data_IF_051498295439
#
_entry.id   IF_051498295439
#
_cell.length_a   1.000
_cell.length_b   1.000
_cell.length_c   1.000
_cell.angle_alpha   90.00
_cell.angle_beta   90.00
_cell.angle_gamma   90.00
#
_symmetry.space_group_name_H-M   'P 1'
#
loop_
_entity.id
_entity.type
_entity.pdbx_description
1 polymer ?
#
# COMPACT_ATOMS: atom_id res chain seq x y z
N UNK A 1 3.24 53.41 -38.34
CA UNK A 1 4.64 52.76 -37.86
C UNK A 1 4.45 52.22 -36.26
N UNK A 2 3.32 52.27 -35.66
CA UNK A 2 3.07 52.47 -34.01
C UNK A 2 2.28 51.28 -34.04
N UNK A 3 1.72 50.51 -35.20
CA UNK A 3 0.93 49.33 -34.58
C UNK A 3 1.63 47.61 -34.54
N UNK A 4 3.02 47.73 -34.98
CA UNK A 4 3.95 46.82 -34.95
C UNK A 4 4.58 46.36 -33.71
N UNK A 5 4.80 47.58 -32.79
CA UNK A 5 5.49 47.32 -31.58
C UNK A 5 4.63 47.08 -30.23
N UNK A 6 3.13 47.44 -30.53
CA UNK A 6 2.35 46.78 -29.69
C UNK A 6 2.09 45.13 -29.63
N UNK A 7 1.57 44.76 -30.87
CA UNK A 7 1.86 43.48 -31.10
C UNK A 7 2.74 42.59 -30.86
N UNK A 8 4.27 43.38 -30.77
CA UNK A 8 5.22 42.45 -30.49
C UNK A 8 5.47 42.53 -28.78
N UNK A 9 4.97 43.49 -28.07
CA UNK A 9 4.84 43.63 -26.44
C UNK A 9 3.65 42.31 -25.86
N UNK A 10 2.56 42.27 -26.57
CA UNK A 10 1.55 41.62 -26.40
C UNK A 10 2.41 39.94 -27.03
N UNK A 11 2.96 39.56 -27.55
CA UNK A 11 3.15 37.99 -28.11
C UNK A 11 4.53 38.34 -26.63
N UNK A 12 5.31 39.03 -26.38
CA UNK A 12 6.18 38.92 -25.03
C UNK A 12 5.59 39.02 -23.98
N UNK A 13 4.22 39.57 -23.69
CA UNK A 13 3.62 38.88 -22.61
C UNK A 13 3.08 37.96 -22.41
N UNK A 14 2.35 37.19 -23.76
CA UNK A 14 1.91 35.72 -23.96
C UNK A 14 3.04 34.57 -23.72
N UNK A 15 4.37 35.00 -24.04
CA UNK A 15 5.46 33.70 -24.33
C UNK A 15 5.79 34.09 -22.63
N UNK A 16 6.11 34.91 -22.02
CA UNK A 16 6.11 35.11 -20.46
C UNK A 16 5.50 34.52 -19.63
N UNK A 17 4.18 34.53 -19.92
CA UNK A 17 2.71 34.13 -18.86
C UNK A 17 2.83 32.85 -19.66
N UNK A 18 3.36 32.18 -20.62
CA UNK A 18 2.81 30.60 -20.81
C UNK A 18 4.11 30.27 -20.14
N UNK A 19 5.53 30.79 -20.42
CA UNK A 19 6.93 30.25 -19.12
C UNK A 19 6.58 30.02 -17.86
N UNK A 20 5.61 31.52 -17.62
CA UNK A 20 5.28 31.29 -15.70
C UNK A 20 4.04 30.03 -15.77
N UNK A 21 3.78 29.71 -16.67
CA UNK A 21 2.73 28.67 -16.42
C UNK A 21 3.27 27.51 -16.31
N UNK A 22 4.07 27.29 -17.32
CA UNK A 22 4.78 25.67 -17.28
C UNK A 22 5.84 25.95 -15.98
N UNK A 23 6.51 26.49 -15.75
CA UNK A 23 7.11 27.03 -14.43
C UNK A 23 6.80 26.80 -12.88
N UNK A 24 5.63 27.14 -13.07
CA UNK A 24 4.64 26.73 -11.74
C UNK A 24 3.84 25.23 -11.61
N UNK A 25 3.99 24.73 -12.83
CA UNK A 25 3.41 23.46 -13.10
C UNK A 25 4.84 22.52 -12.84
N UNK A 26 5.68 22.80 -13.27
CA UNK A 26 7.18 22.44 -13.16
C UNK A 26 7.23 22.50 -11.48
N UNK A 27 7.35 23.63 -10.95
CA UNK A 27 7.70 23.86 -9.58
C UNK A 27 6.76 22.75 -8.59
N UNK A 28 5.13 22.81 -9.10
CA UNK A 28 4.61 21.87 -8.31
C UNK A 28 4.89 20.57 -8.03
N UNK A 29 5.32 19.78 -9.69
CA UNK A 29 5.56 18.73 -9.32
C UNK A 29 6.90 18.10 -9.00
N UNK A 30 7.74 18.87 -9.07
CA UNK A 30 9.32 18.59 -8.41
C UNK A 30 8.74 18.57 -7.13
N UNK A 31 7.86 19.91 -5.91
CA UNK A 31 7.43 19.48 -4.78
C UNK A 31 7.21 18.15 -4.29
N UNK A 32 6.46 17.63 -5.52
CA UNK A 32 5.49 16.36 -4.48
C UNK A 32 6.39 15.20 -4.99
N UNK A 33 7.34 15.07 -5.69
CA UNK A 33 8.30 13.68 -6.35
C UNK A 33 9.32 14.35 -5.13
N UNK A 34 9.65 15.33 -4.64
CA UNK A 34 10.72 15.43 -3.31
C UNK A 34 10.12 14.93 -2.27
N UNK A 35 8.60 15.30 -1.75
CA UNK A 35 8.00 14.31 -0.26
C UNK A 35 7.81 13.06 -0.68
N UNK A 36 7.52 12.75 -1.94
CA UNK A 36 8.00 10.78 -2.15
C UNK A 36 9.00 10.69 -1.95
N UNK A 37 10.10 10.82 -2.44
CA UNK A 37 11.39 10.52 -2.13
C UNK A 37 11.85 10.49 -0.52
N UNK A 38 11.49 12.21 -0.15
CA UNK A 38 11.22 11.95 1.37
C UNK A 38 10.65 10.48 2.38
N UNK A 39 9.25 10.31 2.03
CA UNK A 39 8.58 9.55 2.36
C UNK A 39 9.52 7.88 2.41
N UNK A 40 10.02 7.51 1.01
CA UNK A 40 10.32 6.18 1.05
C UNK A 40 11.89 6.62 2.00
N UNK A 41 12.82 7.27 1.78
CA UNK A 41 13.41 7.52 3.22
C UNK A 41 13.54 6.88 4.20
N UNK A 42 12.36 7.69 4.19
CA UNK A 42 12.14 7.48 6.25
C UNK A 42 11.74 6.27 6.14
N UNK A 43 10.72 5.78 5.36
CA UNK A 43 10.50 4.38 5.29
C UNK A 43 11.53 3.04 5.66
N UNK A 44 12.32 3.39 4.53
CA UNK A 44 13.63 2.58 4.80
C UNK A 44 14.56 2.84 5.61
N UNK A 45 14.59 3.50 6.45
CA UNK A 45 15.73 4.05 7.67
C UNK A 45 14.17 3.08 8.57
N UNK A 46 13.26 2.88 8.82
CA UNK A 46 13.01 1.73 9.62
C UNK A 46 13.36 0.28 9.49
N UNK A 47 13.63 -0.17 8.52
CA UNK A 47 14.30 -1.66 7.55
C UNK A 47 16.09 -1.51 7.55
N UNK A 48 16.66 -0.77 7.86
CA UNK A 48 17.66 -0.22 7.13
C UNK A 48 18.67 -0.92 8.20
N UNK A 49 18.66 -1.49 9.09
CA UNK A 49 19.47 -2.17 9.96
C UNK A 49 19.71 -3.60 9.52
N UNK A 50 20.67 -4.22 8.70
CA UNK A 50 21.44 -5.16 8.48
C UNK A 50 21.17 -5.61 7.13
N UNK A 51 20.51 -5.38 6.11
CA UNK A 51 20.13 -5.52 4.55
C UNK A 51 20.49 -4.81 3.61
N UNK A 52 21.16 -5.82 3.01
CA UNK A 52 21.28 -5.12 1.55
C UNK A 52 20.40 -4.65 0.58
N UNK A 53 19.70 -4.76 0.58
CA UNK A 53 18.18 -4.88 -0.06
C UNK A 53 17.68 -3.19 -0.09
N UNK A 54 18.17 -2.33 0.94
CA UNK A 54 17.93 -0.81 0.61
C UNK A 54 19.62 -0.07 0.07
N UNK A 55 20.28 -0.79 -0.42
CA UNK A 55 21.78 -0.83 -0.74
C UNK A 55 21.39 0.53 -1.81
N UNK A 56 20.53 0.10 -2.70
CA UNK A 56 19.74 1.04 -3.79
C UNK A 56 19.20 2.11 -3.42
N UNK A 57 18.86 2.63 -2.25
CA UNK A 57 17.62 4.02 -1.71
C UNK A 57 18.97 4.91 -1.28
N UNK A 58 19.13 5.35 -1.80
CA UNK A 58 20.53 6.50 -2.34
C UNK A 58 19.80 8.06 -2.43
N UNK A 59 19.91 8.54 -1.43
CA UNK A 59 19.36 9.79 -1.71
C UNK A 59 19.72 10.77 -2.83
N UNK A 60 20.97 10.48 -3.53
CA UNK A 60 21.27 11.25 -4.86
C UNK A 60 20.85 10.40 -5.66
N UNK A 61 20.03 9.14 -5.80
CA UNK A 61 19.59 8.70 -6.94
C UNK A 61 18.09 8.65 -6.84
N UNK A 62 17.52 8.30 -8.31
CA UNK A 62 16.51 8.46 -8.85
C UNK A 62 15.84 7.49 -8.23
N UNK A 63 14.98 7.74 -7.38
CA UNK A 63 13.78 6.96 -6.76
C UNK A 63 12.67 6.38 -7.25
N UNK A 64 12.65 5.61 -8.32
CA UNK A 64 12.14 4.99 -9.40
C UNK A 64 12.84 4.05 -10.15
N UNK A 65 14.17 3.89 -9.85
CA UNK A 65 15.22 2.97 -9.95
C UNK A 65 15.68 2.18 -8.62
N UNK A 66 15.14 2.53 -7.50
CA UNK A 66 15.27 1.92 -6.30
C UNK A 66 14.48 0.71 -6.49
N UNK A 67 15.23 -0.39 -5.41
CA UNK A 67 14.71 -2.12 -5.99
C UNK A 67 13.24 -1.89 -4.84
N UNK A 68 11.98 -2.68 -5.50
CA UNK A 68 11.21 -2.54 -5.23
C UNK A 68 10.10 -1.22 -5.00
N UNK A 69 10.46 -0.02 -5.77
CA UNK A 69 9.84 1.21 -5.80
C UNK A 69 9.22 0.75 -7.69
N UNK A 70 8.20 1.21 -8.32
CA UNK A 70 7.61 1.52 -9.23
C UNK A 70 7.02 2.83 -9.63
N UNK A 71 6.96 3.42 -10.28
CA UNK A 71 6.60 4.74 -10.76
C UNK A 71 5.42 4.65 -11.96
N UNK A 72 4.73 5.34 -12.14
CA UNK A 72 4.20 6.10 -13.27
C UNK A 72 4.87 6.40 -14.08
N UNK A 73 5.28 6.18 -15.68
CA UNK A 73 5.66 6.66 -16.63
C UNK A 73 5.75 7.92 -17.23
N UNK A 74 4.37 8.44 -16.66
CA UNK A 74 4.13 9.89 -17.59
C UNK A 74 4.66 11.00 -16.45
N UNK A 75 4.02 10.46 -15.11
CA UNK A 75 3.81 11.53 -13.83
C UNK A 75 4.83 11.41 -13.07
N UNK A 76 6.24 10.32 -12.75
CA UNK A 76 6.93 9.77 -11.83
C UNK A 76 6.64 9.78 -11.06
N UNK A 77 5.34 9.29 -10.21
CA UNK A 77 4.72 9.70 -9.43
C UNK A 77 4.55 8.05 -8.87
N UNK A 78 5.15 7.46 -7.27
CA UNK A 78 5.26 6.29 -7.00
C UNK A 78 3.99 5.46 -6.70
N UNK A 79 3.92 4.72 -7.61
CA UNK A 79 2.48 4.30 -7.79
C UNK A 79 2.29 2.26 -7.15
N UNK A 80 3.61 1.92 -7.02
CA UNK A 80 3.77 0.25 -6.68
C UNK A 80 5.08 0.26 -5.41
N UNK A 81 5.34 -0.39 -4.44
CA UNK A 81 6.22 -0.74 -3.77
C UNK A 81 6.15 -2.00 -2.95
N UNK A 82 7.16 -3.21 -3.36
CA UNK A 82 7.08 -4.35 -3.26
C UNK A 82 8.46 -4.48 -2.47
N UNK A 83 8.51 -4.71 -1.38
CA UNK A 83 9.69 -4.85 -0.70
C UNK A 83 9.29 -6.87 0.00
N UNK A 84 10.07 -7.38 -0.80
CA UNK A 84 10.00 -8.60 0.06
C UNK A 84 11.42 -9.47 0.01
N UNK A 85 12.37 -9.23 1.16
CA UNK A 85 13.40 -9.49 1.94
C UNK A 85 13.24 -11.02 2.41
N UNK A 86 13.60 -11.79 1.36
CA UNK A 86 13.72 -13.07 1.18
C UNK A 86 14.84 -13.93 1.95
N UNK A 87 15.76 -12.89 3.04
CA UNK A 87 16.39 -13.35 4.10
C UNK A 87 16.08 -14.13 5.24
N UNK A 88 16.13 -15.69 5.43
CA UNK A 88 15.32 -16.17 6.36
C UNK A 88 16.16 -15.37 7.59
N UNK A 89 16.81 -15.14 7.87
CA UNK A 89 17.81 -14.77 8.85
C UNK A 89 17.64 -13.06 9.08
N UNK A 90 17.12 -12.34 7.93
CA UNK A 90 16.73 -10.46 8.43
C UNK A 90 15.82 -10.82 8.85
N UNK A 91 15.82 -10.12 10.31
CA UNK A 91 14.40 -9.66 10.95
C UNK A 91 14.48 -8.47 11.22
N UNK A 92 13.39 -7.84 10.59
CA UNK A 92 13.29 -6.41 10.21
C UNK A 92 13.29 -5.46 11.28
N UNK A 93 14.04 -5.00 11.99
CA UNK A 93 14.03 -4.01 13.23
C UNK A 93 12.94 -3.18 12.81
N UNK A 94 11.51 -3.02 13.06
CA UNK A 94 11.06 -1.79 12.36
C UNK A 94 9.66 -1.86 13.00
N UNK A 95 8.83 -0.67 13.15
CA UNK A 95 7.89 -0.30 13.05
C UNK A 95 7.87 0.02 11.73
N UNK A 96 6.51 0.01 11.09
CA UNK A 96 6.09 0.28 9.76
C UNK A 96 5.48 1.72 10.00
N UNK A 97 6.71 2.29 9.02
CA UNK A 97 6.83 4.24 9.29
C UNK A 97 4.86 4.30 8.62
N UNK A 98 4.67 5.29 9.12
CA UNK A 98 3.68 6.13 8.30
C UNK A 98 3.89 7.10 7.46
N UNK A 99 5.08 7.16 6.90
CA UNK A 99 5.49 8.29 5.90
C UNK A 99 4.91 7.74 4.50
N UNK A 100 4.30 6.41 4.49
CA UNK A 100 3.72 5.60 3.34
C UNK A 100 2.32 6.99 2.98
N UNK A 101 1.77 7.54 3.81
CA UNK A 101 0.28 8.58 3.54
C UNK A 101 1.13 9.26 2.99
N UNK A 102 2.30 9.83 2.68
CA UNK A 102 2.55 11.10 1.76
C UNK A 102 3.22 10.34 0.21
N UNK A 103 2.93 9.01 0.12
CA UNK A 103 2.06 8.20 -1.65
C UNK A 103 1.05 8.32 -1.99
N UNK A 104 0.67 9.61 -2.27
CA UNK A 104 -1.09 10.10 -2.38
C UNK A 104 -1.68 8.90 -3.96
N UNK A 105 -0.93 8.48 -4.52
CA UNK A 105 -0.59 7.98 -5.66
C UNK A 105 -0.43 5.89 -5.44
N UNK A 106 0.10 5.59 -4.14
CA UNK A 106 0.26 4.53 -3.90
C UNK A 106 -1.09 3.44 -4.17
N UNK A 107 -0.62 2.62 -5.42
CA UNK A 107 -2.20 1.46 -5.48
C UNK A 107 -1.35 0.24 -5.36
N UNK A 108 -0.15 -0.24 -5.15
CA UNK A 108 0.62 -1.46 -4.59
C UNK A 108 1.38 -1.84 -3.30
N UNK A 109 1.24 -2.28 -2.97
CA UNK A 109 1.76 -2.03 -1.47
C UNK A 109 1.73 -3.56 -1.25
N UNK A 110 3.06 -4.35 -1.31
CA UNK A 110 3.53 -5.99 -0.62
C UNK A 110 4.65 -5.63 0.02
N UNK A 111 4.17 -6.19 1.16
CA UNK A 111 5.18 -5.84 2.36
C UNK A 111 5.21 -7.78 2.54
N UNK A 112 5.08 -8.77 1.85
CA UNK A 112 4.53 -10.30 2.18
C UNK A 112 6.30 -10.40 2.62
N UNK A 113 6.26 -11.83 3.40
CA UNK A 113 7.45 -12.21 3.80
C UNK A 113 8.86 -12.09 4.61
N UNK A 114 8.08 -10.58 5.10
CA UNK A 114 9.51 -9.85 5.85
C UNK A 114 9.02 -10.93 6.82
N UNK A 115 10.11 -10.57 8.17
CA UNK A 115 10.14 -11.36 9.19
C UNK A 115 10.22 -9.92 10.05
N UNK A 116 9.15 -9.32 10.87
CA UNK A 116 9.44 -8.44 11.54
C UNK A 116 9.69 -8.55 13.12
N UNK A 117 10.93 -8.20 13.80
CA UNK A 117 11.18 -8.56 14.56
C UNK A 117 10.93 -9.06 16.29
N UNK A 118 9.77 -7.78 16.29
CA UNK A 118 8.89 -8.49 17.30
C UNK A 118 7.75 -8.54 16.88
N UNK A 119 6.87 -9.54 16.50
CA UNK A 119 5.46 -9.76 16.39
C UNK A 119 4.48 -8.70 16.62
N UNK A 120 4.00 -7.71 14.81
CA UNK A 120 3.59 -6.61 15.70
C UNK A 120 2.42 -6.76 14.49
N UNK A 121 1.21 -5.86 15.31
CA UNK A 121 0.04 -5.53 14.73
C UNK A 121 -0.17 -5.03 13.48
N UNK A 122 -1.34 -5.32 12.52
CA UNK A 122 -1.13 -4.19 11.42
C UNK A 122 -1.34 -3.12 11.63
N UNK A 123 -0.55 -2.43 11.03
CA UNK A 123 -0.80 -1.09 11.59
C UNK A 123 -1.78 0.05 11.26
N UNK A 124 -3.23 1.22 11.99
CA UNK A 124 -4.19 1.38 11.68
C UNK A 124 -3.81 2.16 10.08
N UNK A 125 -2.76 3.05 9.91
CA UNK A 125 -2.05 3.99 9.27
C UNK A 125 -2.87 3.51 7.87
N UNK A 126 -3.00 1.85 7.82
CA UNK A 126 -2.70 1.18 6.51
C UNK A 126 -4.15 1.29 5.72
N UNK A 127 -5.14 1.85 6.36
CA UNK A 127 -6.72 1.58 6.26
C UNK A 127 -7.02 3.13 5.71
N UNK A 128 -5.85 4.27 5.71
CA UNK A 128 -5.22 5.77 5.37
C UNK A 128 -5.24 5.76 3.50
N UNK A 129 -4.66 4.55 3.06
CA UNK A 129 -4.19 4.45 1.99
C UNK A 129 -5.38 4.20 0.98
N UNK A 130 -5.62 5.00 0.99
CA UNK A 130 -7.20 5.23 0.14
C UNK A 130 -7.20 4.53 -1.32
N UNK A 131 -6.04 4.49 -2.37
CA UNK A 131 -5.67 4.62 -3.60
C UNK A 131 -5.60 3.03 -3.66
N UNK A 132 -5.18 2.01 -2.60
CA UNK A 132 -4.02 1.01 -2.63
C UNK A 132 -5.38 0.32 -3.48
N UNK A 133 -4.95 -0.66 -4.29
CA UNK A 133 -5.88 -1.69 -5.12
C UNK A 133 -5.46 -3.12 -5.00
N UNK A 134 -3.76 -3.46 -4.37
CA UNK A 134 -3.47 -4.14 -4.14
C UNK A 134 -2.27 -4.13 -2.75
N UNK A 135 -2.99 -5.13 -1.43
CA UNK A 135 -2.42 -5.35 -0.56
C UNK A 135 -1.77 -6.54 -0.11
N UNK A 136 -0.68 -6.72 0.14
CA UNK A 136 -0.35 -8.01 0.59
C UNK A 136 0.32 -8.01 1.95
N UNK A 137 0.49 -8.61 2.94
CA UNK A 137 0.66 -8.48 4.54
C UNK A 137 1.49 -10.12 5.09
N UNK A 138 1.41 -11.12 3.85
CA UNK A 138 1.11 -12.45 4.21
C UNK A 138 2.88 -12.95 4.66
N UNK A 139 2.78 -14.15 5.28
CA UNK A 139 4.21 -14.30 5.78
C UNK A 139 5.28 -13.34 6.24
N UNK A 140 4.21 -12.03 7.04
CA UNK A 140 5.22 -11.08 7.29
C UNK A 140 5.30 -10.78 9.17
N UNK A 141 4.85 -12.21 9.66
CA UNK A 141 4.90 -11.70 11.40
C UNK A 141 3.85 -11.12 11.84
N UNK A 142 2.83 -10.45 11.45
CA UNK A 142 1.92 -9.43 12.06
C UNK A 142 0.99 -10.67 13.07
N UNK A 143 0.73 -9.83 13.88
CA UNK A 143 0.22 -10.53 14.86
C UNK A 143 -1.26 -9.67 15.64
N UNK A 144 -2.37 -9.96 16.33
CA UNK A 144 -3.20 -9.36 17.14
C UNK A 144 -4.36 -9.46 16.23
N UNK A 145 -5.24 -8.52 16.62
CA UNK A 145 -6.54 -8.23 15.46
C UNK A 145 -6.70 -7.33 14.22
N UNK A 146 -7.01 -8.30 13.40
CA UNK A 146 -7.13 -6.90 12.19
C UNK A 146 -8.12 -5.77 12.46
N UNK A 147 -7.27 -5.12 11.92
CA UNK A 147 -7.88 -3.69 11.99
C UNK A 147 -9.28 -3.18 11.03
N UNK A 148 -10.56 -2.70 11.73
CA UNK A 148 -11.58 -3.33 10.48
C UNK A 148 -11.41 -1.38 10.11
N UNK A 149 -10.73 -0.73 10.20
CA UNK A 149 -10.13 0.43 8.81
C UNK A 149 -10.13 0.04 7.73
N UNK A 150 -9.34 -1.03 7.44
CA UNK A 150 -9.20 -1.71 6.47
C UNK A 150 -9.92 -1.54 5.28
N UNK A 151 -11.76 -1.36 5.89
CA UNK A 151 -12.71 -1.17 4.91
C UNK A 151 -12.78 0.07 4.49
N UNK A 152 -11.64 1.04 4.58
CA UNK A 152 -11.90 2.28 3.90
C UNK A 152 -10.88 2.13 2.69
N UNK A 153 -10.40 1.49 2.86
CA UNK A 153 -9.89 1.00 1.10
C UNK A 153 -10.79 0.63 0.25
N UNK A 154 -11.58 1.45 -0.08
CA UNK A 154 -12.35 1.54 -0.92
C UNK A 154 -12.16 1.06 -2.33
N UNK A 155 -10.96 1.51 -3.12
CA UNK A 155 -10.70 0.69 -4.33
C UNK A 155 -9.94 -0.41 -4.24
N UNK A 156 -9.58 -1.40 -3.30
CA UNK A 156 -8.74 -2.93 -3.08
C UNK A 156 -9.97 -4.05 -3.61
N UNK A 157 -8.55 -4.50 -4.69
CA UNK A 157 -9.01 -5.39 -5.56
C UNK A 157 -8.64 -6.99 -4.82
N UNK A 158 -7.37 -6.92 -4.19
CA UNK A 158 -6.61 -8.00 -3.32
C UNK A 158 -6.07 -8.31 -2.30
N UNK A 159 -6.52 -8.72 -1.75
CA UNK A 159 -5.70 -8.55 0.19
C UNK A 159 -5.54 -10.07 0.17
N UNK A 160 -4.28 -9.83 0.92
CA UNK A 160 -3.55 -11.30 1.47
C UNK A 160 -2.98 -10.77 2.81
N UNK A 161 -3.43 -11.37 3.76
CA UNK A 161 -3.32 -11.53 5.31
C UNK A 161 -2.55 -12.91 5.58
N UNK A 162 -3.04 -13.98 4.77
CA UNK A 162 -1.99 -15.65 5.02
C UNK A 162 -0.77 -15.53 5.52
N UNK A 163 -0.49 -16.46 6.29
CA UNK A 163 0.62 -17.18 6.82
C UNK A 163 1.45 -16.73 7.74
N UNK A 164 0.46 -15.50 8.89
CA UNK A 164 1.48 -14.77 9.58
C UNK A 164 0.92 -15.48 11.13
N UNK A 165 1.34 -17.16 10.51
CA UNK A 165 0.68 -18.10 11.76
C UNK A 165 1.12 -18.68 13.08
N UNK A 166 2.40 -17.70 13.60
CA UNK A 166 2.82 -18.28 14.66
C UNK A 166 2.09 -17.37 15.91
N UNK A 167 1.73 -16.22 15.39
CA UNK A 167 0.96 -15.09 16.48
C UNK A 167 0.08 -14.88 16.30
N UNK A 168 -0.80 -15.36 15.52
CA UNK A 168 -1.97 -15.70 14.78
C UNK A 168 -3.01 -14.31 14.28
N UNK A 169 -3.01 -13.69 13.57
CA UNK A 169 -3.72 -12.50 13.39
C UNK A 169 -5.42 -13.12 13.52
N UNK A 170 -6.23 -12.31 14.80
CA UNK A 170 -7.62 -12.73 14.65
C UNK A 170 -8.52 -11.70 13.79
N UNK A 171 -9.85 -12.19 13.50
CA UNK A 171 -10.88 -11.56 13.40
C UNK A 171 -12.14 -11.43 13.93
N UNK A 172 -12.30 -10.03 15.06
CA UNK A 172 -13.26 -9.91 15.72
C UNK A 172 -14.53 -10.24 14.91
N UNK A 173 -14.67 -9.62 13.67
CA UNK A 173 -15.59 -10.07 12.69
C UNK A 173 -15.31 -9.23 11.12
N UNK A 174 -15.64 -9.54 10.42
CA UNK A 174 -16.05 -9.45 9.00
C UNK A 174 -16.39 -8.49 8.47
N UNK A 175 -17.47 -7.56 9.05
CA UNK A 175 -18.13 -6.67 8.85
C UNK A 175 -17.33 -5.29 8.06
N UNK A 176 -16.09 -5.26 8.20
CA UNK A 176 -15.18 -4.57 7.30
C UNK A 176 -15.37 -4.63 5.58
N UNK A 177 -15.26 -6.15 5.56
CA UNK A 177 -15.05 -6.79 4.35
C UNK A 177 -16.19 -6.45 3.02
N UNK A 178 -17.75 -6.07 3.79
CA UNK A 178 -19.15 -5.94 3.16
C UNK A 178 -18.32 -4.36 2.22
N UNK A 179 -18.08 -3.40 2.42
CA UNK A 179 -17.72 -2.17 1.92
C UNK A 179 -16.80 -2.26 1.10
N UNK A 180 -15.61 -3.27 0.75
CA UNK A 180 -14.57 -3.57 -0.53
C UNK A 180 -15.26 -3.99 -1.74
N UNK A 181 -16.42 -2.81 -2.21
CA UNK A 181 -16.93 -3.38 -3.25
C UNK A 181 -16.03 -4.09 -4.67
N UNK A 182 -14.95 -3.86 -4.85
CA UNK A 182 -14.20 -3.96 -5.88
C UNK A 182 -13.14 -4.98 -5.26
N UNK A 183 -13.09 -5.70 -3.93
CA UNK A 183 -12.56 -6.89 -3.81
C UNK A 183 -12.98 -7.92 -4.30
N UNK A 184 -11.80 -8.58 -5.32
CA UNK A 184 -11.58 -10.29 -6.24
C UNK A 184 -11.12 -10.94 -5.31
N UNK A 185 -10.04 -10.57 -4.97
CA UNK A 185 -8.94 -11.60 -3.83
C UNK A 185 -9.15 -11.59 -2.21
N UNK A 186 -9.59 -12.53 -1.28
CA UNK A 186 -9.11 -12.17 -0.15
C UNK A 186 -8.54 -13.52 0.54
N UNK A 187 -7.20 -13.66 0.74
CA UNK A 187 -6.87 -14.64 1.51
C UNK A 187 -6.63 -14.28 2.83
N UNK A 188 -7.55 -15.04 4.20
CA UNK A 188 -7.04 -15.27 4.97
C UNK A 188 -6.67 -16.40 5.81
N UNK A 189 -5.96 -17.23 5.20
CA UNK A 189 -5.48 -18.52 5.45
C UNK A 189 -4.35 -18.43 6.70
N UNK A 190 -4.92 -19.06 7.61
CA UNK A 190 -4.11 -19.15 8.83
C UNK A 190 -4.77 -18.00 10.24
N UNK A 191 -5.81 -17.00 9.49
CA UNK A 191 -6.26 -16.07 10.71
C UNK A 191 -7.17 -16.78 11.91
N UNK A 192 -7.38 -16.60 12.41
CA UNK A 192 -8.17 -17.03 13.66
C UNK A 192 -9.23 -16.39 13.38
N UNK A 193 -10.48 -16.91 12.77
CA UNK A 193 -11.98 -16.20 12.89
C UNK A 193 -13.07 -17.16 13.93
N UNK A 194 -12.11 -17.51 15.09
CA UNK A 194 -13.25 -18.11 15.82
C UNK A 194 -14.05 -16.82 16.62
N UNK A 195 -14.17 -15.63 17.06
CA UNK A 195 -15.02 -14.46 17.43
C UNK A 195 -15.66 -13.81 16.20
N UNK A 196 -15.19 -14.11 14.92
CA UNK A 196 -15.55 -13.92 13.97
C UNK A 196 -17.04 -14.96 13.54
N UNK A 197 -18.19 -15.32 14.06
CA UNK A 197 -19.16 -15.77 14.46
C UNK A 197 -20.23 -15.84 13.65
N UNK A 198 -20.18 -14.74 12.24
CA UNK A 198 -20.90 -15.06 11.35
C UNK A 198 -19.87 -15.03 9.80
N UNK A 199 -18.79 -15.08 10.23
CA UNK A 199 -18.00 -15.47 9.00
C UNK A 199 -18.57 -15.90 7.66
N UNK A 200 -19.06 -17.03 7.86
CA UNK A 200 -19.19 -18.03 6.71
C UNK A 200 -20.83 -16.99 5.94
N UNK A 201 -21.81 -16.43 6.75
CA UNK A 201 -22.87 -15.81 6.46
C UNK A 201 -22.36 -14.40 5.63
N UNK A 202 -21.29 -14.08 6.24
CA UNK A 202 -20.72 -13.02 5.70
C UNK A 202 -20.08 -12.74 4.44
N UNK A 203 -19.26 -13.89 4.43
CA UNK A 203 -18.67 -13.99 2.63
C UNK A 203 -19.60 -14.71 1.89
N UNK A 204 -20.38 -15.52 2.27
CA UNK A 204 -22.16 -15.94 1.29
C UNK A 204 -22.86 -14.59 1.02
N UNK A 205 -22.70 -13.84 1.69
CA UNK A 205 -23.57 -12.47 1.44
C UNK A 205 -22.65 -11.49 0.28
N UNK A 206 -21.79 -11.47 0.49
CA UNK A 206 -20.68 -10.81 -0.05
C UNK A 206 -20.38 -11.64 -1.32
N UNK A 207 -20.18 -13.01 -1.80
CA UNK A 207 -20.22 -13.97 -3.06
C UNK A 207 -21.43 -13.43 -3.66
N UNK A 208 -22.90 -13.45 -3.25
CA UNK A 208 -23.78 -13.66 -3.61
C UNK A 208 -24.23 -11.93 -4.35
N UNK A 209 -23.52 -10.91 -3.62
CA UNK A 209 -23.99 -9.65 -4.20
C UNK A 209 -22.69 -9.11 -4.98
N UNK A 210 -21.71 -9.60 -5.03
CA UNK A 210 -20.41 -9.54 -5.83
C UNK A 210 -20.18 -10.66 -6.72
N UNK A 211 -21.14 -10.24 -7.94
CA UNK A 211 -20.96 -11.41 -9.59
C UNK A 211 -19.52 -11.79 -9.63
N UNK A 212 -18.44 -11.46 -9.31
CA UNK A 212 -17.07 -11.42 -9.62
C UNK A 212 -15.90 -11.89 -8.56
N UNK A 213 -16.76 -12.04 -7.55
CA UNK A 213 -15.32 -12.98 -6.50
C UNK A 213 -14.81 -14.32 -7.34
N UNK A 214 -13.40 -14.34 -7.78
CA UNK A 214 -12.88 -15.28 -8.28
C UNK A 214 -12.44 -16.14 -7.08
N UNK A 215 -11.75 -15.92 -6.16
CA UNK A 215 -11.13 -16.99 -5.06
C UNK A 215 -11.12 -15.94 -3.41
N UNK A 216 -11.99 -16.69 -2.87
CA UNK A 216 -11.88 -16.89 -1.10
C UNK A 216 -11.38 -18.18 -0.70
N UNK A 217 -9.31 -18.18 -0.24
CA UNK A 217 -8.95 -19.57 0.14
C UNK A 217 -9.07 -18.51 2.03
N UNK A 218 -10.38 -19.73 2.71
CA UNK A 218 -10.32 -19.61 3.57
C UNK A 218 -9.71 -21.10 4.02
N UNK A 219 -8.89 -21.35 4.78
CA UNK A 219 -8.47 -22.01 5.46
C UNK A 219 -8.43 -21.77 7.05
N UNK A 220 -9.68 -22.07 7.53
CA UNK A 220 -9.54 -21.62 8.76
C UNK A 220 -9.02 -22.96 9.36
N UNK A 221 -8.30 -22.68 10.20
CA UNK A 221 -7.18 -23.47 11.79
C UNK A 221 -8.07 -23.97 12.54
N UNK A 222 -9.49 -24.33 12.21
CA UNK A 222 -10.78 -24.63 13.11
C UNK A 222 -11.48 -25.51 12.46
N UNK A 223 -11.48 -27.48 12.37
CA UNK A 223 -12.14 -27.97 11.59
C UNK A 223 -11.79 -29.29 12.56
N UNK A 224 -11.69 -28.86 13.95
CA UNK A 224 -11.75 -29.57 14.93
C UNK A 224 -12.99 -29.89 16.38
N UNK A 225 -14.32 -29.38 15.84
CA UNK A 225 -15.60 -29.44 16.39
C UNK A 225 -16.80 -29.28 15.75
N UNK A 226 -16.81 -29.79 14.62
CA UNK A 226 -17.98 -30.02 13.96
C UNK A 226 -18.32 -31.70 13.76
N UNK A 227 -17.90 -32.18 14.41
CA UNK A 227 -18.09 -33.57 14.76
C UNK A 227 -18.21 -33.89 16.12
N UNK A 228 -19.39 -33.23 16.43
CA UNK A 228 -20.46 -34.65 17.85
C UNK A 228 -22.07 -34.17 17.54
#
# INVERSE_FOLDING_TARGET
MIQGSKFIQLLVYLIIGLQCVEFSLMSSTIWCLDSEHEALLKFGEGFSSGTDYFSSWKAEEDFCKWSGVGCDNVTGHVTKLELHIRDPFNILPGETSSSLLNLPYLRHLDLSQNKFSYSIPIPEFIGSLHHIEYLNLSNANFHGTIPSNLGNLSHLKSLDLSGNGYSSLRAENLNWVYVLSFLKVLDLSGVDLSNAKDWLESINIYAKFSSRVTFILLYASQASSICA
#
